data_IF_692990890692
#
_entry.id   IF_692990890692
#
_cell.length_a   1.000
_cell.length_b   1.000
_cell.length_c   1.000
_cell.angle_alpha   90.00
_cell.angle_beta   90.00
_cell.angle_gamma   90.00
#
_symmetry.space_group_name_H-M   'P 1'
#
loop_
_entity.id
_entity.type
_entity.pdbx_description
1 polymer ?
#
# COMPACT_ATOMS: atom_id res chain seq x y z
N UNK A 1 10.44 -9.19 -14.93
CA UNK A 1 9.95 -7.89 -13.66
C UNK A 1 9.00 -8.68 -12.68
N UNK A 2 8.77 -8.02 -11.49
CA UNK A 2 8.37 -8.68 -10.24
C UNK A 2 7.91 -7.19 -9.86
N UNK A 3 6.20 -7.34 -9.84
CA UNK A 3 5.73 -5.63 -9.74
C UNK A 3 5.40 -6.02 -8.13
N UNK A 4 5.85 -5.31 -7.15
CA UNK A 4 5.64 -4.82 -6.03
C UNK A 4 4.83 -3.77 -6.14
N UNK A 5 3.24 -3.91 -5.34
CA UNK A 5 2.24 -2.58 -4.53
C UNK A 5 2.33 -2.58 -2.93
N UNK A 6 2.97 -1.14 -2.52
CA UNK A 6 3.30 -0.86 -1.37
C UNK A 6 2.13 0.18 -1.00
N UNK A 7 0.85 0.24 0.05
CA UNK A 7 -0.28 0.08 0.59
C UNK A 7 -0.42 0.53 2.09
N UNK A 8 -0.24 1.54 2.68
CA UNK A 8 -0.57 2.66 3.75
C UNK A 8 0.55 3.40 4.26
N UNK A 9 1.79 3.80 3.58
CA UNK A 9 2.22 4.60 3.67
C UNK A 9 1.73 6.20 3.21
N UNK A 10 2.06 7.04 4.07
CA UNK A 10 1.35 8.75 3.84
C UNK A 10 2.40 9.24 2.22
N UNK A 11 3.51 8.99 2.19
CA UNK A 11 4.67 9.77 1.63
C UNK A 11 5.72 8.40 1.22
N UNK A 12 6.76 9.10 0.22
CA UNK A 12 8.20 8.16 0.16
C UNK A 12 8.75 9.16 0.93
N UNK A 13 9.66 8.66 1.72
CA UNK A 13 10.40 9.97 2.06
C UNK A 13 10.57 9.74 4.00
N UNK A 14 11.34 10.22 4.81
CA UNK A 14 12.04 10.03 6.13
C UNK A 14 10.74 10.60 7.32
N UNK A 15 8.93 10.56 7.02
CA UNK A 15 8.06 11.04 7.98
C UNK A 15 8.01 10.23 9.11
N UNK A 16 8.03 8.63 8.62
CA UNK A 16 7.47 7.72 10.12
C UNK A 16 7.91 6.53 9.29
N UNK A 17 8.31 5.54 10.08
CA UNK A 17 8.47 4.10 10.32
C UNK A 17 8.07 3.54 9.32
N UNK A 18 7.05 3.83 8.25
CA UNK A 18 6.51 2.75 7.23
C UNK A 18 7.38 3.56 5.84
N UNK A 19 7.01 4.84 6.06
CA UNK A 19 7.39 5.99 5.08
C UNK A 19 9.18 5.86 4.86
N UNK A 20 9.83 5.79 6.22
CA UNK A 20 11.55 5.43 5.95
C UNK A 20 11.86 4.00 5.93
N UNK A 21 10.82 3.41 6.04
CA UNK A 21 11.59 1.64 5.50
C UNK A 21 11.03 1.37 4.03
N UNK A 22 9.57 2.32 3.03
CA UNK A 22 9.76 2.15 2.08
C UNK A 22 10.48 2.84 1.09
N UNK A 23 11.10 3.91 1.35
CA UNK A 23 12.09 4.64 1.23
C UNK A 23 13.61 3.98 0.65
N UNK A 24 13.96 3.31 1.87
CA UNK A 24 15.29 2.41 2.11
C UNK A 24 14.98 1.40 1.01
N UNK A 25 14.11 0.68 0.94
CA UNK A 25 13.46 -0.87 0.17
C UNK A 25 13.69 -0.01 -1.14
N UNK A 26 13.26 1.14 -2.05
CA UNK A 26 13.04 1.53 -2.97
C UNK A 26 14.54 2.06 -3.17
N UNK A 27 15.11 2.70 -2.54
CA UNK A 27 16.47 3.10 -2.96
C UNK A 27 17.09 2.02 -3.09
N UNK A 28 17.47 0.78 -2.36
CA UNK A 28 17.89 -0.06 -2.38
C UNK A 28 18.36 -1.20 -3.27
N UNK A 29 16.44 -0.85 -4.00
CA UNK A 29 16.21 -1.71 -5.49
C UNK A 29 16.50 -0.94 -6.52
N UNK A 30 16.54 0.19 -6.51
CA UNK A 30 16.83 1.42 -7.69
C UNK A 30 17.77 1.00 -8.64
N UNK A 31 18.59 0.19 -8.90
CA UNK A 31 18.70 -0.40 -10.03
C UNK A 31 18.82 -1.76 -9.95
N UNK A 32 17.80 -2.52 -9.38
CA UNK A 32 17.70 -3.61 -9.71
C UNK A 32 16.35 -3.67 -10.88
N UNK A 33 16.61 -4.26 -11.87
CA UNK A 33 15.70 -4.50 -13.25
C UNK A 33 14.43 -5.20 -13.13
N UNK A 34 15.07 -6.21 -12.01
CA UNK A 34 13.77 -7.63 -11.83
C UNK A 34 12.37 -7.02 -11.03
N UNK A 35 12.75 -6.21 -10.40
CA UNK A 35 11.60 -5.31 -9.12
C UNK A 35 10.94 -3.83 -9.52
N UNK A 36 9.94 -3.78 -9.73
CA UNK A 36 9.06 -2.42 -9.84
C UNK A 36 7.98 -2.36 -8.62
N UNK A 37 8.70 -1.20 -7.97
CA UNK A 37 7.54 -0.76 -6.97
C UNK A 37 6.68 0.15 -7.85
N UNK A 38 5.31 -0.54 -6.96
CA UNK A 38 4.22 0.86 -6.91
C UNK A 38 3.72 1.38 -5.95
N UNK A 39 3.84 3.03 -5.06
CA UNK A 39 3.61 3.22 -3.88
C UNK A 39 2.63 4.23 -3.75
N UNK A 40 1.28 3.60 -2.67
CA UNK A 40 0.48 4.87 -3.10
C UNK A 40 0.88 6.09 -2.01
N UNK A 41 0.61 7.44 -2.26
CA UNK A 41 1.16 8.18 -1.26
C UNK A 41 -0.24 8.95 -1.18
N UNK A 42 -0.58 9.63 0.29
CA UNK A 42 -1.33 10.64 0.13
C UNK A 42 -1.07 12.13 -0.83
N UNK A 43 -2.15 12.29 -1.55
CA UNK A 43 -2.40 13.76 -2.48
C UNK A 43 -2.08 15.09 -1.16
N UNK A 44 -2.53 15.13 -0.40
CA UNK A 44 -3.02 16.17 0.72
C UNK A 44 -3.30 15.39 2.46
N UNK A 45 -3.48 16.54 3.25
CA UNK A 45 -3.67 16.32 4.64
C UNK A 45 -2.21 15.91 5.06
N UNK A 46 -2.05 15.17 6.55
CA UNK A 46 -1.25 15.12 7.57
C UNK A 46 -0.39 14.34 6.68
N UNK A 47 1.07 14.03 6.41
CA UNK A 47 2.28 13.09 6.42
C UNK A 47 2.12 13.12 4.64
N UNK A 48 1.70 14.16 4.36
CA UNK A 48 1.49 14.31 2.79
C UNK A 48 2.93 14.95 2.03
N UNK A 49 3.65 14.17 1.25
CA UNK A 49 4.75 15.16 0.75
C UNK A 49 5.59 13.95 -0.27
N UNK A 50 6.47 14.94 -1.11
CA UNK A 50 6.93 15.15 -2.62
C UNK A 50 8.29 15.20 -2.52
N UNK A 51 9.46 14.31 -2.46
CA UNK A 51 10.73 14.30 -2.15
C UNK A 51 10.66 15.89 -3.00
N UNK A 52 12.19 16.40 -3.04
CA UNK A 52 12.56 17.26 -3.49
C UNK A 52 12.94 17.45 -4.58
N UNK A 53 12.76 18.70 -5.75
CA UNK A 53 13.21 18.37 -7.02
C UNK A 53 12.18 17.22 -7.99
N UNK A 54 11.79 16.89 -7.57
CA UNK A 54 10.09 15.81 -8.30
C UNK A 54 9.22 16.20 -8.47
N UNK A 55 8.89 16.34 -9.60
CA UNK A 55 8.01 16.43 -10.56
C UNK A 55 6.48 15.73 -10.79
N UNK A 56 5.35 16.22 -10.16
CA UNK A 56 4.04 15.07 -10.27
C UNK A 56 3.38 15.99 -11.20
N UNK A 57 3.20 15.03 -11.99
CA UNK A 57 2.30 15.16 -13.29
C UNK A 57 0.78 13.66 -12.89
N UNK A 58 -0.13 14.50 -13.45
CA UNK A 58 -1.53 14.08 -13.11
C UNK A 58 -1.82 12.70 -11.67
N UNK A 59 -1.31 13.54 -10.78
CA UNK A 59 -1.05 12.81 -9.67
C UNK A 59 0.14 11.37 -9.42
N UNK A 60 0.67 12.04 -10.30
CA UNK A 60 1.94 10.29 -10.11
C UNK A 60 3.20 11.32 -10.48
N UNK A 61 4.65 10.21 -9.55
CA UNK A 61 5.82 11.06 -9.74
C UNK A 61 6.56 9.51 -9.77
N UNK A 62 7.73 9.61 -10.06
CA UNK A 62 8.83 8.46 -10.34
C UNK A 62 10.19 8.99 -9.32
N UNK A 63 10.36 7.66 -7.92
CA UNK A 63 11.16 8.25 -7.22
C UNK A 63 12.18 6.89 -7.09
N UNK A 64 13.30 6.62 -7.11
CA UNK A 64 14.20 5.58 -6.61
C UNK A 64 13.61 4.93 -7.93
N UNK A 65 13.34 3.42 -7.10
CA UNK A 65 12.39 2.24 -8.60
C UNK A 65 10.86 2.52 -8.40
N UNK A 66 10.58 3.26 -7.86
CA UNK A 66 8.67 3.69 -7.82
C UNK A 66 8.09 4.33 -8.62
N UNK A 67 7.43 3.92 -8.91
CA UNK A 67 5.80 4.70 -9.73
C UNK A 67 5.01 5.16 -8.18
N UNK A 68 5.06 6.50 -8.12
CA UNK A 68 4.20 6.71 -6.93
C UNK A 68 3.04 7.11 -7.20
N UNK A 69 1.52 6.74 -6.59
CA UNK A 69 0.44 7.61 -7.00
C UNK A 69 -0.11 8.37 -5.59
N UNK A 70 -0.63 9.41 -6.23
CA UNK A 70 -1.24 10.12 -4.97
C UNK A 70 -2.74 9.96 -5.21
N UNK A 71 -3.07 9.61 -3.71
CA UNK A 71 -4.68 9.17 -3.07
C UNK A 71 -5.14 10.96 -2.61
N UNK A 72 -6.18 11.55 -3.47
CA UNK A 72 -6.51 12.74 -2.55
C UNK A 72 -7.89 12.41 -1.23
N UNK A 73 -7.36 12.49 -0.22
CA UNK A 73 -8.47 12.76 0.93
C UNK A 73 -9.22 13.33 1.60
N UNK A 74 -10.65 13.39 1.08
CA UNK A 74 -11.51 14.30 1.36
C UNK A 74 -11.77 14.67 3.20
N UNK A 75 -11.23 16.07 3.11
CA UNK A 75 -11.33 16.40 4.29
C UNK A 75 -12.27 16.35 5.29
N UNK A 76 -13.72 15.89 4.32
CA UNK A 76 -14.77 16.30 5.27
C UNK A 76 -14.97 14.69 6.12
N UNK A 77 -13.92 13.58 5.90
CA UNK A 77 -13.93 11.94 6.56
C UNK A 77 -13.38 12.15 7.86
N UNK A 78 -13.27 12.83 8.75
CA UNK A 78 -12.25 13.20 10.38
C UNK A 78 -11.75 11.81 10.44
N UNK A 79 -12.12 10.90 11.34
CA UNK A 79 -11.26 9.86 11.58
C UNK A 79 -11.34 8.94 10.52
N UNK A 80 -12.34 8.70 9.47
CA UNK A 80 -12.54 7.84 8.78
C UNK A 80 -11.73 7.95 7.30
N UNK A 81 -10.61 8.98 7.12
CA UNK A 81 -9.63 9.12 6.41
C UNK A 81 -8.35 7.92 6.38
N UNK A 82 -8.13 7.33 7.16
CA UNK A 82 -7.38 6.64 6.94
C UNK A 82 -7.95 5.20 6.14
N UNK A 83 -8.98 4.56 6.41
CA UNK A 83 -9.72 3.52 6.15
C UNK A 83 -9.81 4.16 5.00
N UNK A 84 -10.58 5.56 4.39
CA UNK A 84 -10.67 5.95 3.13
C UNK A 84 -9.45 5.76 2.39
N UNK A 85 -8.36 5.97 2.98
CA UNK A 85 -7.11 6.16 1.90
C UNK A 85 -6.13 5.00 1.73
N UNK A 86 -6.26 4.03 2.41
CA UNK A 86 -6.01 2.47 2.79
C UNK A 86 -6.94 1.99 1.75
N UNK A 87 -8.59 1.96 1.31
CA UNK A 87 -9.21 1.36 0.09
C UNK A 87 -8.97 1.98 -1.46
N UNK A 88 -9.34 3.52 -1.15
CA UNK A 88 -8.55 4.29 -2.30
C UNK A 88 -7.38 3.80 -2.94
N UNK A 89 -6.34 3.70 -2.36
CA UNK A 89 -4.96 3.27 -2.32
C UNK A 89 -5.40 1.67 -3.50
N UNK A 90 -5.48 0.97 -2.64
CA UNK A 90 -6.23 -0.62 -3.11
C UNK A 90 -7.00 -0.46 -4.47
N UNK A 91 -8.00 -0.10 -4.20
CA UNK A 91 -8.67 0.00 -5.80
C UNK A 91 -7.91 1.06 -7.14
N UNK A 92 -7.22 1.87 -6.65
CA UNK A 92 -6.34 2.41 -7.55
C UNK A 92 -5.56 1.43 -7.92
N UNK A 93 -4.90 0.58 -7.32
CA UNK A 93 -3.96 -0.49 -7.23
C UNK A 93 -4.22 -1.04 -8.17
N UNK A 94 -5.47 -1.92 -7.96
CA UNK A 94 -6.34 -3.01 -8.82
C UNK A 94 -6.67 -2.26 -10.24
N UNK A 95 -6.84 -1.01 -10.31
CA UNK A 95 -6.94 -0.61 -11.82
C UNK A 95 -5.64 -0.26 -12.36
N UNK A 96 -4.37 -0.16 -11.85
CA UNK A 96 -3.03 -0.03 -12.39
C UNK A 96 -2.69 -1.37 -12.87
N UNK A 97 -3.18 -2.38 -11.84
CA UNK A 97 -2.81 -4.02 -12.59
C UNK A 97 -3.62 -4.26 -13.47
N UNK A 98 -4.91 -3.80 -13.44
CA UNK A 98 -5.48 -4.06 -14.92
C UNK A 98 -4.81 -3.53 -16.32
N UNK A 99 -4.98 -1.70 -16.23
CA UNK A 99 -4.81 -1.16 -17.17
C UNK A 99 -3.38 -1.69 -17.95
N UNK A 100 -2.41 -2.14 -17.29
CA UNK A 100 -0.88 -2.21 -17.60
C UNK A 100 -0.79 -3.96 -17.81
N UNK A 101 -1.70 -4.72 -17.37
CA UNK A 101 -1.72 -5.73 -18.06
C UNK A 101 -0.73 -6.74 -17.00
N UNK A 102 -0.28 -6.45 -15.65
CA UNK A 102 0.46 -7.18 -14.78
C UNK A 102 0.09 -8.58 -14.08
N UNK A 103 0.87 -9.21 -14.67
CA UNK A 103 0.90 -10.49 -14.52
C UNK A 103 1.71 -10.91 -12.74
N UNK A 104 0.78 -11.64 -11.93
CA UNK A 104 1.16 -12.30 -10.66
C UNK A 104 1.75 -11.45 -9.69
N UNK A 105 0.98 -10.05 -9.36
CA UNK A 105 1.79 -8.88 -8.45
C UNK A 105 1.66 -9.33 -7.43
N UNK A 106 2.64 -8.47 -6.57
CA UNK A 106 2.18 -9.04 -5.18
C UNK A 106 1.72 -7.26 -4.82
N UNK A 107 0.98 -6.87 -3.69
CA UNK A 107 0.30 -6.11 -3.10
C UNK A 107 0.73 -6.22 -0.97
N UNK A 108 1.40 -5.62 -0.85
CA UNK A 108 1.97 -5.45 0.60
C UNK A 108 1.02 -4.03 0.85
N UNK A 109 0.07 -4.52 2.27
CA UNK A 109 -0.42 -3.83 3.15
C UNK A 109 0.38 -3.51 4.13
N UNK A 110 0.69 -2.33 4.42
CA UNK A 110 1.41 -1.90 6.10
C UNK A 110 0.79 -1.62 7.00
N UNK A 111 -0.80 -1.85 6.88
CA UNK A 111 -1.59 -1.27 7.82
C UNK A 111 -2.74 -2.21 7.96
N UNK A 112 -3.17 -2.55 8.88
CA UNK A 112 -4.55 -3.52 9.65
C UNK A 112 -5.60 -2.35 9.05
N UNK A 113 -6.10 -1.18 8.55
CA UNK A 113 -6.64 -0.87 8.82
C UNK A 113 -8.30 -0.49 8.45
N UNK A 114 -8.31 -1.58 7.20
CA UNK A 114 -9.23 -1.69 6.01
C UNK A 114 -10.34 -2.68 6.43
N UNK A 115 -10.43 -2.95 7.30
CA UNK A 115 -11.02 -4.20 8.11
C UNK A 115 -12.05 -4.93 7.60
N UNK A 116 -13.14 -4.91 7.35
CA UNK A 116 -14.53 -5.62 6.80
C UNK A 116 -14.06 -5.44 5.35
N UNK A 117 -13.30 -4.28 4.94
CA UNK A 117 -13.21 -4.78 3.21
C UNK A 117 -11.79 -5.30 3.05
N UNK A 118 -10.73 -5.70 3.88
CA UNK A 118 -10.04 -7.27 3.47
C UNK A 118 -10.28 -8.11 2.30
N UNK A 119 -11.33 -8.84 2.59
CA UNK A 119 -11.88 -10.06 1.94
C UNK A 119 -11.88 -9.50 0.62
N UNK A 120 -12.76 -8.50 0.29
CA UNK A 120 -12.95 -8.00 -0.90
C UNK A 120 -12.10 -7.43 -1.98
N UNK A 121 -10.75 -7.05 -1.49
CA UNK A 121 -9.69 -6.39 -1.99
C UNK A 121 -8.87 -7.83 -2.11
N UNK A 122 -8.84 -8.66 -1.35
CA UNK A 122 -8.00 -9.68 -2.04
C UNK A 122 -8.73 -10.16 -2.55
N UNK A 123 -9.76 -11.29 -2.72
CA UNK A 123 -10.31 -11.70 -3.89
C UNK A 123 -10.01 -11.13 -5.19
N UNK A 124 -10.35 -9.83 -4.98
CA UNK A 124 -10.06 -9.14 -6.09
C UNK A 124 -8.82 -9.00 -6.89
N UNK A 125 -7.72 -8.89 -6.23
CA UNK A 125 -6.01 -9.28 -6.44
C UNK A 125 -6.17 -10.70 -6.44
N UNK A 126 -6.46 -11.98 -6.16
CA UNK A 126 -5.92 -12.98 -6.38
C UNK A 126 -6.70 -13.34 -7.92
N UNK A 127 -8.42 -12.67 -8.07
CA UNK A 127 -8.85 -13.03 -9.41
C UNK A 127 -7.82 -12.24 -10.29
N UNK A 128 -6.95 -11.84 -10.58
CA UNK A 128 -5.91 -10.91 -11.33
C UNK A 128 -4.09 -11.76 -11.19
N UNK A 129 -4.50 -12.89 -10.49
CA UNK A 129 -3.24 -13.66 -10.12
C UNK A 129 -2.32 -13.20 -9.23
N UNK A 130 -2.67 -11.98 -8.72
CA UNK A 130 -1.39 -11.64 -7.21
C UNK A 130 -1.98 -12.16 -6.10
N UNK A 131 -0.73 -11.99 -5.37
CA UNK A 131 -0.73 -12.65 -3.66
C UNK A 131 -0.77 -11.03 -3.13
N UNK A 132 -1.38 -11.12 -1.92
CA UNK A 132 -1.87 -10.01 -0.80
C UNK A 132 -0.62 -10.65 0.50
N UNK A 133 -0.10 -9.34 1.18
CA UNK A 133 0.75 -9.54 1.86
C UNK A 133 0.26 -8.47 2.97
N UNK A 134 -0.07 -8.97 4.34
CA UNK A 134 -0.06 -7.84 5.18
C UNK A 134 0.98 -7.60 6.70
N UNK A 135 1.30 -6.72 6.94
CA UNK A 135 2.29 -6.55 8.16
C UNK A 135 1.05 -6.19 9.16
N UNK A 136 1.40 -7.22 10.15
CA UNK A 136 0.03 -7.24 11.47
C UNK A 136 0.62 -6.50 12.54
N UNK A 137 1.84 -5.30 12.37
CA UNK A 137 2.14 -4.05 13.00
C UNK A 137 1.70 -3.89 13.82
N UNK A 138 1.90 -4.22 15.30
CA UNK A 138 1.07 -3.40 16.66
C UNK A 138 -0.08 -3.68 16.92
N UNK A 139 -1.27 -4.39 16.21
CA UNK A 139 -2.11 -4.93 16.58
C UNK A 139 -2.34 -5.97 16.78
N UNK A 140 -1.38 -7.42 16.79
CA UNK A 140 -1.01 -8.63 16.97
C UNK A 140 -1.33 -8.76 18.42
N UNK A 141 -1.26 -7.79 19.36
CA UNK A 141 -0.72 -7.99 20.52
C UNK A 141 -2.45 -8.17 21.43
N UNK A 142 -3.29 -7.43 21.14
CA UNK A 142 -4.94 -7.77 21.21
C UNK A 142 -5.20 -8.84 20.78
N UNK A 143 -5.19 -9.69 19.82
CA UNK A 143 -5.91 -10.68 19.05
C UNK A 143 -4.56 -11.99 19.81
N UNK A 144 -3.75 -12.16 19.99
CA UNK A 144 -3.47 -13.02 20.94
C UNK A 144 -3.89 -12.90 22.33
N UNK A 145 -4.30 -11.89 23.16
CA UNK A 145 -4.46 -11.73 24.52
C UNK A 145 -6.31 -12.52 24.73
N UNK A 146 -6.79 -12.41 23.16
CA UNK A 146 -8.16 -13.24 23.37
C UNK A 146 -8.58 -14.37 23.18
N UNK A 147 -7.22 -14.94 22.98
CA UNK A 147 -7.64 -16.91 22.63
C UNK A 147 -8.46 -16.80 21.08
N UNK A 148 -9.92 -15.95 20.39
CA UNK A 148 -9.94 -16.13 19.65
C UNK A 148 -8.83 -15.63 18.18
N UNK A 149 -9.13 -16.81 17.74
CA UNK A 149 -8.11 -16.54 16.66
C UNK A 149 -9.31 -15.90 15.79
N UNK A 150 -9.12 -14.83 15.15
CA UNK A 150 -10.32 -14.21 14.21
C UNK A 150 -10.22 -15.18 12.55
N UNK A 151 -11.45 -15.59 11.89
CA UNK A 151 -11.48 -16.44 10.65
C UNK A 151 -10.21 -15.92 9.52
N UNK A 152 -10.03 -14.64 9.30
CA UNK A 152 -9.24 -13.92 8.93
C UNK A 152 -7.60 -14.70 8.89
N UNK A 153 -7.13 -14.82 10.49
CA UNK A 153 -5.87 -15.58 10.35
C UNK A 153 -6.16 -17.10 9.85
N UNK A 154 -7.33 -17.35 9.95
CA UNK A 154 -7.10 -19.04 8.89
C UNK A 154 -6.43 -18.73 7.44
N UNK A 155 -6.56 -17.52 7.37
CA UNK A 155 -5.84 -17.74 5.60
C UNK A 155 -4.49 -17.37 5.09
N UNK A 156 -3.67 -17.31 6.35
CA UNK A 156 -2.22 -17.29 6.26
C UNK A 156 -1.44 -18.24 6.72
N UNK A 157 -1.75 -19.13 7.19
CA UNK A 157 -1.98 -20.25 7.42
C UNK A 157 -1.79 -22.06 6.43
N UNK A 158 -2.17 -21.57 5.52
CA UNK A 158 -2.50 -22.32 3.98
C UNK A 158 -2.08 -22.21 3.16
#
# INVERSE_FOLDING_TARGET
MQHVFLVGAKSLGAYGGYETFINKLTEYHQSNPDIKYHVAVKANGQGASVPEGVEVVDGRYTYHNADCFQISIPEKLGPAQAIYYDCAALAKSINIIKEQNIKNPIVYIMTCRIGPFFNYFCRAIHKLGGRVFLNPDGECEIIWATREKPDFMRFYAA
#
